data_IF_181977508252
#
_entry.id   IF_181977508252
#
_cell.length_a   1.000
_cell.length_b   1.000
_cell.length_c   1.000
_cell.angle_alpha   90.00
_cell.angle_beta   90.00
_cell.angle_gamma   90.00
#
_symmetry.space_group_name_H-M   'P 1'
#
loop_
_entity.id
_entity.type
_entity.pdbx_description
1 polymer ?
#
# COMPACT_ATOMS: atom_id res chain seq x y z
N UNK A 1 6.47 -19.36 -14.70
CA UNK A 1 5.05 -19.30 -13.83
C UNK A 1 6.09 -18.12 -13.41
N UNK A 2 5.31 -16.46 -13.05
CA UNK A 2 5.75 -15.77 -12.01
C UNK A 2 5.24 -15.84 -10.49
N UNK A 3 5.93 -16.14 -9.98
CA UNK A 3 5.26 -16.46 -8.37
C UNK A 3 4.39 -15.38 -7.99
N UNK A 4 3.24 -16.49 -7.17
CA UNK A 4 2.21 -15.44 -6.43
C UNK A 4 2.41 -15.07 -4.66
N UNK A 5 2.56 -14.03 -4.63
CA UNK A 5 2.91 -13.26 -3.06
C UNK A 5 1.41 -12.97 -2.79
N UNK A 6 1.43 -14.04 -1.75
CA UNK A 6 0.34 -14.24 -1.05
C UNK A 6 0.65 -12.81 0.23
N UNK A 7 -0.67 -11.60 0.42
CA UNK A 7 -0.62 -11.16 0.98
C UNK A 7 -2.00 -10.74 2.46
N UNK A 8 -1.72 -10.38 3.65
CA UNK A 8 -2.66 -10.07 4.29
C UNK A 8 -2.77 -8.63 4.76
N UNK A 9 -4.05 -8.27 5.78
CA UNK A 9 -3.96 -6.95 6.29
C UNK A 9 -3.69 -5.62 5.11
N UNK A 10 -4.39 -5.97 4.08
CA UNK A 10 -3.64 -5.03 2.47
C UNK A 10 -4.37 -3.96 3.10
N UNK A 11 -4.03 -2.50 2.67
CA UNK A 11 -4.92 -1.45 2.48
C UNK A 11 -4.27 -1.17 1.29
N UNK A 12 -5.26 -0.42 0.34
CA UNK A 12 -4.95 0.18 -1.18
C UNK A 12 -5.00 1.82 -0.44
N UNK A 13 -3.93 2.29 -0.67
CA UNK A 13 -3.52 3.58 -0.44
C UNK A 13 -3.86 4.08 -2.13
N UNK A 14 -4.75 5.39 -2.09
CA UNK A 14 -5.02 6.63 -2.99
C UNK A 14 -4.24 7.64 -2.92
N UNK A 15 -3.23 8.19 -3.18
CA UNK A 15 -2.29 9.44 -3.61
C UNK A 15 -3.22 10.19 -4.34
N UNK A 16 -3.37 11.30 -3.90
CA UNK A 16 -3.60 12.41 -4.36
C UNK A 16 -2.92 13.50 -4.52
N UNK A 17 -2.74 13.75 -5.32
CA UNK A 17 -1.99 15.05 -5.79
C UNK A 17 -2.73 16.23 -7.05
N UNK A 18 -2.65 17.57 -6.57
CA UNK A 18 -3.10 18.95 -6.69
C UNK A 18 -2.19 18.60 -7.92
N UNK A 19 -1.89 18.38 -8.79
CA UNK A 19 -0.72 18.20 -10.03
C UNK A 19 -1.47 17.89 -11.44
N UNK A 20 -2.16 16.57 -10.44
CA UNK A 20 -2.42 15.36 -11.74
C UNK A 20 -3.78 14.72 -11.74
N UNK A 21 -4.57 14.82 -12.44
CA UNK A 21 -5.86 14.47 -12.39
C UNK A 21 -5.82 12.96 -12.18
N UNK A 22 -4.88 12.17 -12.30
CA UNK A 22 -4.76 10.52 -12.08
C UNK A 22 -4.30 10.53 -10.66
N UNK A 23 -5.17 9.68 -9.81
CA UNK A 23 -4.99 9.15 -8.67
C UNK A 23 -4.25 7.72 -8.79
N UNK A 24 -2.75 8.15 -8.13
CA UNK A 24 -1.88 7.29 -8.01
C UNK A 24 -2.33 6.23 -7.04
N UNK A 25 -2.81 4.59 -7.14
CA UNK A 25 -2.90 3.60 -6.18
C UNK A 25 -1.35 2.94 -6.20
N UNK A 26 -1.78 2.65 -4.59
CA UNK A 26 -0.68 1.73 -4.28
C UNK A 26 -1.20 0.51 -3.03
N UNK A 27 -0.75 -0.14 -2.70
CA UNK A 27 -1.14 -1.41 -1.84
C UNK A 27 0.40 -1.36 -0.78
N UNK A 28 -0.75 -1.35 0.36
CA UNK A 28 0.47 -1.38 1.96
C UNK A 28 -0.16 -2.94 2.57
N UNK A 29 0.88 -3.59 2.79
CA UNK A 29 0.16 -5.12 3.34
C UNK A 29 1.24 -5.49 4.11
N UNK A 30 1.10 -6.93 4.71
CA UNK A 30 2.15 -7.71 5.06
C UNK A 30 1.96 -8.75 4.71
N UNK A 31 3.84 -9.58 3.98
CA UNK A 31 3.35 -10.81 3.93
C UNK A 31 2.67 -12.03 4.67
N UNK A 32 1.82 -12.71 4.06
CA UNK A 32 0.94 -14.02 4.65
C UNK A 32 2.34 -15.04 5.02
N UNK A 33 3.39 -15.35 4.21
CA UNK A 33 4.01 -16.27 4.60
C UNK A 33 5.76 -16.50 4.13
N UNK A 34 6.43 -16.89 4.40
CA UNK A 34 8.01 -16.60 4.08
C UNK A 34 8.02 -16.99 2.42
N UNK A 35 8.21 -15.91 1.67
CA UNK A 35 8.84 -16.19 0.54
C UNK A 35 10.14 -15.41 0.00
N UNK A 36 10.69 -15.36 -1.40
CA UNK A 36 12.20 -14.55 -1.56
C UNK A 36 12.09 -13.40 -1.75
N UNK A 37 10.69 -12.35 -1.60
CA UNK A 37 10.36 -11.25 -1.68
C UNK A 37 10.40 -10.67 0.26
N UNK A 38 10.07 -11.64 1.16
CA UNK A 38 9.89 -11.59 2.12
C UNK A 38 9.47 -12.57 3.70
N UNK A 39 9.40 -11.96 4.64
CA UNK A 39 9.32 -12.52 5.78
C UNK A 39 8.16 -12.78 6.17
N UNK A 40 6.88 -13.70 6.79
CA UNK A 40 5.62 -13.58 7.15
C UNK A 40 5.82 -12.25 7.84
N UNK A 41 4.77 -11.54 7.91
CA UNK A 41 4.51 -10.46 9.05
C UNK A 41 5.03 -9.30 8.56
N UNK A 42 6.22 -9.19 7.68
CA UNK A 42 7.16 -7.42 7.15
C UNK A 42 5.81 -7.31 6.02
N UNK A 43 5.96 -5.95 6.56
CA UNK A 43 5.30 -4.70 5.55
C UNK A 43 5.88 -4.77 4.11
N UNK A 44 5.30 -4.54 3.48
CA UNK A 44 5.32 -4.05 1.95
C UNK A 44 4.59 -2.98 1.33
N UNK A 45 5.62 -2.21 0.78
CA UNK A 45 4.51 -1.13 -0.10
C UNK A 45 5.15 -1.19 -1.19
N UNK A 46 3.89 -1.18 -2.10
CA UNK A 46 4.13 -1.67 -3.80
C UNK A 46 4.55 -0.08 -4.51
N UNK A 47 5.10 -0.18 -5.48
CA UNK A 47 4.96 1.22 -6.33
C UNK A 47 4.35 1.37 -6.51
N UNK A 48 3.65 0.95 -7.93
CA UNK A 48 2.47 1.45 -8.58
C UNK A 48 1.89 0.28 -8.82
N UNK A 49 0.18 -0.08 -8.68
CA UNK A 49 -0.82 -1.48 -9.18
C UNK A 49 -1.24 -1.35 -9.78
N UNK A 50 -1.99 -1.94 -10.41
CA UNK A 50 -2.76 -2.52 -11.43
C UNK A 50 -3.65 -3.45 -10.77
N UNK A 51 -4.95 -3.31 -10.62
CA UNK A 51 -5.96 -4.26 -10.10
C UNK A 51 -6.11 -5.29 -11.17
N UNK A 52 -6.51 -6.55 -10.87
CA UNK A 52 -6.80 -7.49 -12.27
C UNK A 52 -7.92 -7.94 -11.61
N UNK A 53 -8.60 -7.87 -10.73
CA UNK A 53 -9.79 -8.99 -10.01
C UNK A 53 -10.23 -8.78 -8.95
N UNK A 54 -9.73 -7.39 -8.29
CA UNK A 54 -10.68 -7.40 -6.97
C UNK A 54 -9.34 -7.79 -5.70
N UNK A 55 -9.21 -9.02 -5.82
CA UNK A 55 -8.04 -9.55 -4.89
C UNK A 55 -6.62 -10.08 -5.35
N UNK A 56 -6.68 -10.32 -6.58
CA UNK A 56 -5.35 -9.85 -7.30
C UNK A 56 -4.77 -8.69 -8.21
N UNK A 57 -3.86 -8.35 -7.63
CA UNK A 57 -3.08 -6.87 -7.59
C UNK A 57 -2.09 -7.58 -8.93
N UNK A 58 -1.58 -6.56 -9.58
CA UNK A 58 0.12 -6.90 -10.39
C UNK A 58 0.68 -5.16 -10.14
N UNK A 59 2.31 -5.30 -10.51
CA UNK A 59 2.82 -4.43 -10.10
C UNK A 59 3.32 -3.99 -11.73
N UNK A 60 3.64 -3.07 -12.25
CA UNK A 60 4.79 -2.75 -13.23
C UNK A 60 6.23 -3.88 -13.48
N UNK A 61 5.72 -4.90 -13.85
CA UNK A 61 7.39 -5.67 -13.99
C UNK A 61 7.50 -6.43 -13.68
N UNK A 62 7.23 -6.70 -11.79
CA UNK A 62 7.87 -7.91 -10.91
C UNK A 62 6.60 -8.77 -10.63
N UNK A 63 5.50 -8.67 -9.70
CA UNK A 63 5.30 -9.82 -9.41
C UNK A 63 3.20 -9.93 -8.93
N UNK A 64 2.53 -11.13 -8.68
CA UNK A 64 1.61 -10.95 -8.70
C UNK A 64 1.24 -10.96 -7.18
N UNK A 65 0.46 -9.91 -6.59
CA UNK A 65 0.17 -10.09 -5.22
C UNK A 65 -1.41 -10.92 -5.17
N UNK A 66 -1.85 -11.64 -4.21
CA UNK A 66 -2.86 -12.05 -3.85
C UNK A 66 -3.62 -12.11 -2.75
N UNK A 67 -4.63 -11.00 -2.42
CA UNK A 67 -4.77 -10.84 -1.30
C UNK A 67 -6.17 -11.97 -0.54
N UNK A 68 -5.92 -11.98 0.69
CA UNK A 68 -6.42 -12.82 1.68
C UNK A 68 -8.20 -12.19 1.72
N UNK A 69 -8.26 -10.98 1.78
CA UNK A 69 -9.67 -10.27 1.76
C UNK A 69 -9.62 -9.16 1.10
N UNK A 70 -10.65 -8.30 0.70
CA UNK A 70 -10.97 -7.26 0.03
C UNK A 70 -10.05 -6.41 0.73
N UNK A 71 -9.22 -5.09 0.43
CA UNK A 71 -8.41 -4.11 0.76
C UNK A 71 -9.38 -2.90 1.36
N UNK A 72 -9.17 -2.24 2.71
CA UNK A 72 -9.36 -1.21 3.05
C UNK A 72 -9.17 -0.04 1.68
N UNK A 73 -9.57 0.29 1.99
CA UNK A 73 -9.51 2.18 0.82
C UNK A 73 -8.79 2.85 1.90
N UNK A 74 -7.90 3.75 1.82
CA UNK A 74 -7.32 4.82 2.49
C UNK A 74 -6.54 5.86 1.72
N UNK A 75 -6.96 7.47 1.74
CA UNK A 75 -6.75 8.36 1.08
C UNK A 75 -5.47 9.20 1.65
N UNK A 76 -4.48 9.77 0.63
CA UNK A 76 -3.39 10.23 1.46
C UNK A 76 -3.21 11.61 0.39
N UNK A 77 -2.43 12.82 0.64
CA UNK A 77 -1.27 13.10 -0.23
C UNK A 77 -0.05 12.61 -0.11
N UNK A 78 0.64 13.69 -1.35
CA UNK A 78 1.71 13.31 -1.65
C UNK A 78 3.02 13.26 -0.54
N UNK A 79 2.67 14.00 0.34
CA UNK A 79 3.59 14.45 1.27
C UNK A 79 2.72 13.35 2.77
N UNK A 80 1.84 13.07 2.77
CA UNK A 80 1.45 11.91 4.03
C UNK A 80 2.18 10.49 3.42
N UNK A 81 2.08 10.27 1.77
CA UNK A 81 2.41 9.25 1.07
C UNK A 81 3.73 9.09 1.49
N UNK A 82 4.94 10.05 0.94
CA UNK A 82 6.03 9.79 1.40
C UNK A 82 6.43 9.66 2.80
N UNK A 83 5.80 10.19 3.44
CA UNK A 83 6.21 10.32 5.02
C UNK A 83 5.85 8.62 5.42
N UNK A 84 4.81 8.08 4.81
CA UNK A 84 4.87 6.83 5.31
C UNK A 84 5.48 6.03 4.66
N UNK A 85 5.79 6.12 2.88
CA UNK A 85 6.71 4.90 2.37
C UNK A 85 8.11 5.07 3.02
N UNK A 86 8.74 6.69 3.50
CA UNK A 86 10.19 6.80 3.94
C UNK A 86 10.06 5.85 5.44
N UNK A 87 9.32 6.16 6.11
CA UNK A 87 9.06 5.63 7.56
C UNK A 87 8.42 4.61 7.58
N UNK A 88 8.13 3.54 6.32
CA UNK A 88 7.43 2.44 6.91
C UNK A 88 6.25 2.52 8.03
N UNK A 89 5.48 3.91 8.44
CA UNK A 89 4.41 4.07 8.73
C UNK A 89 3.17 2.77 8.32
N UNK A 90 2.56 2.62 9.05
CA UNK A 90 0.87 1.86 8.48
C UNK A 90 0.27 3.10 8.34
N UNK A 91 -1.25 2.68 7.90
CA UNK A 91 -2.27 3.40 7.74
C UNK A 91 -2.68 4.09 8.99
N UNK A 92 -2.36 3.24 10.18
CA UNK A 92 -3.16 3.79 11.45
C UNK A 92 -1.79 4.71 11.69
N UNK A 93 -0.42 4.64 11.85
CA UNK A 93 0.03 5.06 12.61
C UNK A 93 0.21 6.58 11.91
N UNK A 94 -0.02 6.87 10.35
CA UNK A 94 -0.18 8.00 9.94
C UNK A 94 -1.54 8.84 10.40
N UNK A 95 -2.80 7.66 10.46
CA UNK A 95 -3.97 8.48 11.57
C UNK A 95 -3.67 8.92 12.68
N UNK A 96 -2.28 8.20 13.60
CA UNK A 96 -2.28 8.73 15.03
C UNK A 96 -1.27 10.33 15.08
N UNK A 97 -0.64 9.89 13.97
CA UNK A 97 -0.10 11.49 13.38
C UNK A 97 -0.45 12.60 13.20
N UNK A 98 -1.55 12.44 12.39
CA UNK A 98 -2.42 13.27 12.22
C UNK A 98 -3.30 14.06 13.09
N UNK A 99 -3.74 12.88 14.23
CA UNK A 99 -4.49 13.53 15.30
C UNK A 99 -3.09 14.53 16.63
N UNK A 100 -1.74 14.08 15.84
CA UNK A 100 -1.06 14.78 17.08
C UNK A 100 -0.54 16.25 16.11
N UNK A 101 -0.67 16.04 14.67
CA UNK A 101 -0.29 17.10 13.93
C UNK A 101 -1.55 18.14 13.92
N UNK A 102 -1.10 19.61 14.37
CA UNK A 102 -2.11 20.78 14.75
C UNK A 102 -2.64 20.88 13.05
N UNK A 103 -3.89 20.43 12.69
CA UNK A 103 -4.83 21.31 11.70
C UNK A 103 -4.39 22.50 11.04
N UNK A 104 -3.47 22.63 9.92
CA UNK A 104 -3.12 23.42 9.16
C UNK A 104 -1.65 23.63 8.62
N UNK A 105 -1.18 22.54 8.19
CA UNK A 105 -0.06 22.50 7.23
C UNK A 105 -0.40 22.54 6.07
#
# INVERSE_FOLDING_TARGET
>A
MRPRVKLTNATLISIKSDFEDKVEKVLYAAFAEDNESGKKGEALFTTKIMEVNGLEYRTFGADFYTLDAEPKEFDVNVFEFNLMHECMYSPNELLELREMLPAGY
#
